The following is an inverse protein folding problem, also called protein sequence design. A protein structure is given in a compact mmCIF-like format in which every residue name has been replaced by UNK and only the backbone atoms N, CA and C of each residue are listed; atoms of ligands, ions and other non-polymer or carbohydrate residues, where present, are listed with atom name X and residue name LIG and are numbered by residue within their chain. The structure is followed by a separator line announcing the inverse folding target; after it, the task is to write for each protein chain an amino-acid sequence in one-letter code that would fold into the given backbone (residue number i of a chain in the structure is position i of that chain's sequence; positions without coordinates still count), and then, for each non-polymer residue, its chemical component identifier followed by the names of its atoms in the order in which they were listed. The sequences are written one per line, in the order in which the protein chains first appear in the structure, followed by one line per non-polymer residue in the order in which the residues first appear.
data_IF_911273679720
#
_entry.id   IF_911273679720
#
_cell.length_a   1.000
_cell.length_b   1.000
_cell.length_c   1.000
_cell.angle_alpha   90.00
_cell.angle_beta   90.00
_cell.angle_gamma   90.00
#
_symmetry.space_group_name_H-M   'P 1'
#
loop_
_entity.id
_entity.type
_entity.pdbx_description
1 polymer ?
#
# COMPACT_ATOMS: atom_id res chain seq x y z
N UNK A 1 -17.78 11.59 12.82
CA UNK A 1 -17.86 9.96 12.89
C UNK A 1 -17.14 9.30 12.80
N UNK A 2 -17.23 8.38 13.47
CA UNK A 2 -15.81 7.50 14.14
C UNK A 2 -15.15 7.15 12.86
N UNK A 3 -13.94 7.11 12.84
CA UNK A 3 -12.89 6.61 12.01
C UNK A 3 -12.05 5.13 12.73
N UNK A 4 -12.06 3.94 12.44
CA UNK A 4 -11.48 2.78 13.50
C UNK A 4 -10.54 2.18 12.33
N UNK A 5 -8.90 2.01 13.01
CA UNK A 5 -8.18 1.16 12.34
C UNK A 5 -7.69 -0.05 12.89
N UNK A 6 -7.89 -1.12 11.87
CA UNK A 6 -7.89 -2.17 12.98
C UNK A 6 -6.12 -2.87 12.16
N UNK A 7 -5.19 -3.04 12.27
CA UNK A 7 -3.86 -4.12 12.34
C UNK A 7 -4.40 -5.35 13.00
N UNK A 8 -3.55 -6.21 12.28
CA UNK A 8 -3.77 -7.21 12.94
C UNK A 8 -2.89 -8.62 12.26
N UNK A 9 -2.29 -9.60 13.13
CA UNK A 9 -1.73 -10.59 12.60
C UNK A 9 -2.41 -11.57 11.53
N UNK A 10 -2.06 -12.36 10.60
CA UNK A 10 -2.96 -13.01 9.82
C UNK A 10 -2.92 -14.56 10.59
N UNK A 11 -4.36 -14.56 10.13
CA UNK A 11 -5.23 -15.65 11.30
C UNK A 11 -5.75 -15.36 12.65
N UNK A 12 -5.67 -13.65 13.13
CA UNK A 12 -6.20 -13.47 14.08
C UNK A 12 -7.74 -13.15 13.93
N UNK A 13 -8.23 -13.44 12.64
CA UNK A 13 -10.11 -12.81 12.38
C UNK A 13 -10.10 -11.36 12.62
N UNK A 14 -8.89 -10.21 12.13
CA UNK A 14 -9.46 -9.36 11.90
C UNK A 14 -10.25 -8.55 11.02
N UNK A 15 -10.45 -9.43 9.88
CA UNK A 15 -11.25 -9.13 9.27
C UNK A 15 -12.99 -9.40 9.55
N UNK A 16 -12.92 -10.32 10.47
CA UNK A 16 -14.32 -10.85 10.85
C UNK A 16 -14.55 -9.86 11.67
N UNK A 17 -13.43 -9.30 12.60
CA UNK A 17 -13.80 -8.50 13.54
C UNK A 17 -14.07 -6.65 13.28
N UNK A 18 -12.80 -6.41 12.27
CA UNK A 18 -13.47 -5.12 11.67
C UNK A 18 -15.11 -5.28 10.75
N UNK A 19 -15.98 -5.85 10.16
CA UNK A 19 -16.95 -6.33 9.94
C UNK A 19 -17.89 -6.29 10.80
N UNK A 20 -17.53 -6.99 11.89
CA UNK A 20 -18.98 -7.08 13.04
C UNK A 20 -18.71 -5.69 13.94
N UNK A 21 -17.44 -4.87 13.81
CA UNK A 21 -17.68 -3.64 13.88
C UNK A 21 -18.21 -2.47 12.98
N UNK A 22 -18.14 -2.32 12.10
CA UNK A 22 -18.68 -1.70 10.93
C UNK A 22 -19.82 -2.10 11.07
N UNK A 23 -20.51 -3.15 11.12
CA UNK A 23 -22.03 -3.40 11.24
C UNK A 23 -22.74 -2.86 12.27
N UNK A 24 -22.14 -3.07 13.59
CA UNK A 24 -22.76 -2.47 14.47
C UNK A 24 -22.41 -1.13 15.04
N UNK A 25 -21.37 -0.22 14.26
CA UNK A 25 -21.66 1.32 14.17
C UNK A 25 -21.83 2.12 12.90
N UNK A 26 -22.82 1.06 11.97
CA UNK A 26 -23.56 1.22 10.63
C UNK A 26 -22.38 2.00 9.63
N UNK A 27 -21.01 1.47 10.31
CA UNK A 27 -20.30 2.50 9.60
C UNK A 27 -19.77 1.68 7.76
N UNK A 28 -18.84 2.44 7.51
CA UNK A 28 -18.11 1.70 5.59
C UNK A 28 -17.18 0.76 6.38
N UNK A 29 -16.93 -0.27 5.63
CA UNK A 29 -16.31 -1.60 5.65
C UNK A 29 -14.85 -1.34 4.97
N UNK A 30 -13.54 -0.90 4.79
CA UNK A 30 -12.81 -0.96 3.88
C UNK A 30 -11.70 -2.36 4.58
N UNK A 31 -11.92 -3.32 4.02
CA UNK A 31 -11.09 -4.57 4.60
C UNK A 31 -10.46 -4.88 2.80
N UNK A 32 -10.46 -6.23 3.23
CA UNK A 32 -9.91 -6.81 1.26
C UNK A 32 -10.32 -5.89 0.28
N UNK A 33 -11.67 -5.12 0.23
CA UNK A 33 -11.93 -4.64 -0.95
C UNK A 33 -11.35 -3.52 -1.35
N UNK A 34 -10.27 -3.05 -0.89
CA UNK A 34 -8.75 -1.83 -0.96
C UNK A 34 -8.39 -2.11 -2.00
N UNK A 35 -8.00 -3.46 -2.48
CA UNK A 35 -7.27 -3.81 -3.08
C UNK A 35 -7.94 -3.70 -4.91
N UNK A 36 -9.24 -4.42 -4.16
CA UNK A 36 -9.82 -3.74 -5.67
C UNK A 36 -10.02 -2.39 -5.97
N UNK A 37 -10.92 -2.11 -5.19
CA UNK A 37 -10.62 -0.12 -5.85
C UNK A 37 -8.77 0.23 -6.20
N UNK A 38 -7.99 -0.20 -5.72
CA UNK A 38 -6.57 0.51 -6.08
C UNK A 38 -6.44 0.07 -7.70
N UNK A 39 -7.18 -1.92 -7.78
CA UNK A 39 -6.58 -1.85 -9.08
C UNK A 39 -7.76 -1.49 -10.22
N UNK A 40 -9.03 -1.17 -9.66
CA UNK A 40 -9.68 -0.32 -10.29
C UNK A 40 -9.08 1.00 -11.08
N UNK A 41 -8.97 1.84 -10.25
CA UNK A 41 -8.47 3.18 -10.44
C UNK A 41 -6.77 3.11 -11.44
N UNK A 42 -6.16 2.04 -10.96
CA UNK A 42 -4.90 2.01 -11.99
C UNK A 42 -5.04 1.30 -12.81
N UNK A 43 -6.34 0.36 -13.42
CA UNK A 43 -6.41 -0.21 -14.60
C UNK A 43 -5.32 -1.19 -14.60
N UNK A 44 -5.15 -1.76 -13.61
CA UNK A 44 -4.39 -2.82 -13.76
C UNK A 44 -4.53 -4.05 -13.09
N UNK A 45 -4.52 -5.49 -13.45
CA UNK A 45 -5.11 -6.68 -13.04
C UNK A 45 -4.73 -6.50 -10.85
N UNK A 46 -5.55 -7.44 -10.98
CA UNK A 46 -5.64 -7.45 -9.10
C UNK A 46 -4.53 -8.20 -8.79
N UNK A 47 -4.13 -8.95 -9.28
CA UNK A 47 -3.05 -10.07 -8.92
C UNK A 47 -1.39 -8.92 -9.19
N UNK A 48 -1.90 -7.99 -10.32
CA UNK A 48 -0.03 -7.23 -10.08
C UNK A 48 -0.37 -6.28 -9.07
N UNK A 49 -1.53 -5.71 -8.47
CA UNK A 49 -1.43 -4.92 -7.34
C UNK A 49 -1.13 -6.03 -6.06
N UNK A 50 -1.82 -6.97 -6.21
CA UNK A 50 -1.57 -7.60 -4.86
C UNK A 50 0.31 -8.09 -4.96
N UNK A 51 0.26 -8.65 -6.08
CA UNK A 51 2.07 -8.86 -5.69
C UNK A 51 3.34 -7.60 -5.82
N UNK A 52 2.91 -6.52 -6.12
CA UNK A 52 3.23 -5.20 -5.85
C UNK A 52 3.36 -5.11 -4.60
N UNK A 53 1.88 -4.83 -3.44
CA UNK A 53 1.56 -4.83 -2.34
C UNK A 53 2.70 -5.42 -1.40
N UNK A 54 2.35 -6.92 -1.36
CA UNK A 54 3.32 -8.01 -1.42
C UNK A 54 4.72 -7.97 -1.00
N UNK A 55 5.24 -7.13 -1.95
CA UNK A 55 7.04 -6.66 -2.20
C UNK A 55 7.43 -5.98 -1.84
N UNK A 56 7.75 -5.85 -0.30
CA UNK A 56 8.52 -4.56 0.16
C UNK A 56 9.82 -5.15 -1.08
N UNK A 57 10.48 -3.99 -1.23
CA UNK A 57 11.84 -4.51 -2.37
C UNK A 57 12.44 -4.80 -1.28
N UNK A 58 13.88 -5.55 -1.04
CA UNK A 58 14.87 -5.43 -0.64
C UNK A 58 15.84 -3.98 -0.30
N UNK A 59 16.59 -3.80 0.91
CA UNK A 59 17.01 -3.06 0.97
C UNK A 59 18.15 -2.69 0.16
N UNK A 60 18.96 -3.88 -0.33
CA UNK A 60 19.99 -4.13 -1.10
C UNK A 60 19.59 -3.38 -2.56
N UNK A 61 18.11 -3.93 -3.10
CA UNK A 61 18.08 -3.64 -4.07
C UNK A 61 17.46 -2.03 -4.47
N UNK A 62 17.43 -1.17 -2.91
CA UNK A 62 17.10 -0.13 -3.19
C UNK A 62 18.11 0.95 -3.09
N UNK A 63 18.93 0.16 -2.79
CA UNK A 63 20.66 0.86 -2.64
C UNK A 63 21.38 1.21 -3.72
N UNK A 64 21.11 -0.75 -4.18
CA UNK A 64 21.34 -0.45 -5.99
C UNK A 64 21.03 0.28 -6.94
N UNK A 65 19.51 1.00 -7.28
CA UNK A 65 18.16 1.95 -7.62
C UNK A 65 19.11 3.10 -7.52
N UNK A 66 19.57 3.30 -6.14
CA UNK A 66 19.43 4.76 -5.67
C UNK A 66 20.99 5.30 -6.27
N UNK A 67 22.05 4.26 -6.28
CA UNK A 67 23.60 4.28 -6.94
C UNK A 67 23.41 4.50 -8.03
N UNK A 68 22.87 3.33 -8.97
CA UNK A 68 22.49 3.61 -10.67
C UNK A 68 22.01 5.06 -10.86
N UNK A 69 21.18 5.44 -9.96
CA UNK A 69 20.54 6.79 -10.54
C UNK A 69 21.46 8.19 -10.38
N UNK A 70 22.79 7.55 -9.47
CA UNK A 70 23.22 8.69 -8.85
C UNK A 70 24.93 9.04 -10.06
N UNK A 71 24.47 7.62 -10.99
CA UNK A 71 26.03 7.75 -12.15
C UNK A 71 26.09 7.23 -13.48
N UNK A 72 24.79 8.57 -14.34
CA UNK A 72 24.03 8.42 -15.37
C UNK A 72 25.43 8.55 -16.62
N UNK A 73 26.69 8.50 -16.43
CA UNK A 73 28.13 8.35 -17.02
C UNK A 73 28.46 6.61 -17.45
N UNK A 74 28.09 6.01 -16.00
CA UNK A 74 28.57 4.91 -16.03
C UNK A 74 27.70 3.50 -15.98
N UNK A 75 26.93 3.85 -17.09
CA UNK A 75 25.96 2.85 -17.70
C UNK A 75 25.99 1.93 -18.65
N UNK A 76 27.47 2.09 -19.10
CA UNK A 76 27.67 1.14 -20.72
C UNK A 76 29.10 0.96 -20.94
N UNK A 77 29.13 -0.15 -19.89
CA UNK A 77 30.67 -0.81 -20.27
C UNK A 77 30.15 -2.34 -20.52
N UNK A 78 30.23 -2.86 -21.60
CA UNK A 78 29.53 -3.90 -22.26
C UNK A 78 29.78 -5.38 -21.99
N UNK A 79 30.46 -5.54 -20.52
CA UNK A 79 30.98 -6.52 -20.05
C UNK A 79 30.62 -7.31 -18.49
N UNK A 80 29.90 -6.34 -17.72
CA UNK A 80 29.39 -7.20 -16.92
C UNK A 80 27.82 -7.74 -16.75
N UNK A 81 27.90 -8.61 -16.28
CA UNK A 81 26.25 -8.96 -16.02
C UNK A 81 25.17 -8.07 -15.65
N UNK A 82 24.87 -7.48 -17.21
CA UNK A 82 23.98 -6.49 -16.82
C UNK A 82 23.12 -6.59 -15.95
N UNK A 83 22.72 -6.36 -14.40
CA UNK A 83 21.22 -6.72 -13.54
C UNK A 83 20.57 -5.40 -14.01
N UNK A 84 20.03 -5.21 -14.77
CA UNK A 84 19.16 -4.01 -15.24
C UNK A 84 18.06 -4.16 -14.02
N UNK A 85 17.53 -2.99 -13.88
CA UNK A 85 16.58 -3.17 -12.88
C UNK A 85 15.38 -3.43 -13.46
N UNK A 86 14.44 -3.88 -12.86
CA UNK A 86 13.43 -4.08 -13.71
C UNK A 86 11.91 -2.95 -13.46
N UNK A 87 12.70 -2.24 -13.41
CA UNK A 87 12.20 -0.54 -13.95
C UNK A 87 13.07 -0.09 -13.91
N UNK A 88 13.80 0.40 -14.80
CA UNK A 88 14.68 1.90 -15.48
C UNK A 88 14.40 3.02 -15.71
N UNK A 89 13.39 3.32 -15.21
CA UNK A 89 12.94 4.85 -15.04
C UNK A 89 11.95 4.78 -13.43
N UNK A 90 12.61 5.19 -12.47
CA UNK A 90 11.95 5.07 -10.98
C UNK A 90 10.21 6.03 -10.77
N UNK A 91 9.95 6.30 -11.94
CA UNK A 91 8.64 6.92 -11.98
C UNK A 91 7.64 5.49 -11.78
N UNK A 92 8.51 4.93 -13.06
CA UNK A 92 7.48 3.81 -13.69
C UNK A 92 7.47 2.59 -13.07
N UNK A 93 7.66 2.61 -11.61
CA UNK A 93 7.88 1.31 -10.40
C UNK A 93 6.24 1.05 -10.16
N UNK A 94 5.46 0.09 -10.52
CA UNK A 94 3.89 0.19 -10.25
C UNK A 94 3.91 -0.32 -8.69
N UNK A 95 4.74 -0.49 -8.16
CA UNK A 95 4.63 -0.61 -6.58
C UNK A 95 4.62 0.74 -6.02
N UNK A 96 5.07 2.02 -6.50
CA UNK A 96 5.02 3.23 -5.95
C UNK A 96 3.51 3.77 -6.49
N UNK A 97 3.03 3.28 -7.69
CA UNK A 97 1.81 3.76 -7.98
C UNK A 97 0.76 3.12 -7.20
N UNK A 98 0.68 1.60 -6.49
CA UNK A 98 -0.16 1.17 -6.14
C UNK A 98 -0.11 1.45 -4.83
N UNK A 99 1.32 2.09 -3.46
CA UNK A 99 1.44 2.53 -2.55
C UNK A 99 0.53 3.68 -2.55
N UNK A 100 0.88 4.21 -3.45
CA UNK A 100 0.20 6.33 -3.47
C UNK A 100 -1.35 5.89 -3.42
N UNK A 101 -1.82 5.05 -4.44
CA UNK A 101 -3.09 4.94 -4.22
C UNK A 101 -3.17 4.47 -3.71
N UNK A 102 -3.19 3.12 -2.54
CA UNK A 102 -3.28 2.79 -1.48
C UNK A 102 -3.72 3.71 -0.32
N UNK A 103 -2.81 4.60 -0.37
CA UNK A 103 -2.74 5.89 0.60
C UNK A 103 -3.67 6.83 0.60
N UNK A 104 -4.15 6.85 -0.98
CA UNK A 104 -5.44 7.59 -1.27
C UNK A 104 -6.54 7.56 -0.76
N UNK A 105 -6.87 6.16 -1.30
CA UNK A 105 -8.00 5.50 -0.88
C UNK A 105 -8.33 5.84 0.75
N UNK A 106 -7.51 5.21 1.46
CA UNK A 106 -7.16 5.38 2.91
C UNK A 106 -7.49 6.74 3.49
N UNK A 107 -7.22 7.81 2.68
CA UNK A 107 -7.58 8.85 3.28
C UNK A 107 -8.32 9.31 2.84
N UNK A 108 -9.22 9.30 1.71
CA UNK A 108 -10.57 9.20 1.15
C UNK A 108 -11.55 9.12 1.88
N UNK A 109 -11.65 8.01 2.74
CA UNK A 109 -12.20 6.75 3.00
C UNK A 109 -12.23 7.21 4.79
N UNK A 110 -11.56 7.75 5.25
CA UNK A 110 -11.03 8.32 6.73
C UNK A 110 -11.66 9.87 7.00
N UNK A 111 -11.56 10.65 4.93
CA UNK A 111 -12.34 12.06 5.04
C UNK A 111 -13.23 12.06 4.96
N UNK A 112 -14.22 11.28 4.51
CA UNK A 112 -15.43 10.83 4.22
C UNK A 112 -16.07 10.26 6.09
N UNK A 113 -15.51 9.56 7.00
CA UNK A 113 -15.73 9.36 7.78
C UNK A 113 -16.86 8.35 8.24
N UNK A 114 -16.86 7.28 9.63
CA UNK A 114 -17.61 6.43 9.61
C UNK A 114 -17.40 5.22 8.99
N UNK A 115 -16.02 5.28 9.13
CA UNK A 115 -15.48 3.86 8.13
C UNK A 115 -14.18 3.39 9.57
N UNK A 116 -14.08 1.59 9.25
CA UNK A 116 -13.61 0.63 10.14
C UNK A 116 -12.70 0.11 8.69
N UNK A 117 -10.95 0.38 8.75
CA UNK A 117 -10.41 0.17 7.54
C UNK A 117 -9.49 -1.43 8.39
N UNK A 118 -9.10 -2.07 7.95
CA UNK A 118 -8.77 -3.35 8.23
C UNK A 118 -6.98 -3.81 7.23
N UNK A 119 -5.83 -3.72 8.13
CA UNK A 119 -4.69 -4.00 7.29
C UNK A 119 -4.20 -2.60 6.54
N UNK A 120 -3.41 -3.28 5.85
CA UNK A 120 -2.52 -2.31 4.83
C UNK A 120 -2.06 -0.77 4.79
N UNK A 121 -1.36 -1.06 6.35
CA UNK A 121 -0.42 0.56 7.00
C UNK A 121 -1.41 1.09 7.23
N UNK A 122 -3.49 1.27 7.27
CA UNK A 122 -3.92 2.51 7.71
C UNK A 122 -3.79 3.27 8.84
N UNK A 123 -3.20 2.18 10.00
CA UNK A 123 -3.01 2.54 11.65
C UNK A 123 -1.57 4.15 11.42
N UNK A 124 -0.71 3.80 10.20
CA UNK A 124 0.54 4.46 9.67
C UNK A 124 0.13 5.62 8.67
N UNK A 125 -0.79 5.04 8.04
CA UNK A 125 -1.63 6.52 7.21
C UNK A 125 -2.03 7.55 7.74
N UNK A 126 -2.84 6.85 8.94
CA UNK A 126 -3.62 7.95 9.35
C UNK A 126 -3.34 8.28 10.85
N UNK A 127 -2.29 7.88 11.40
CA UNK A 127 -1.22 8.45 12.52
C UNK A 127 -1.33 9.99 12.91
N UNK A 128 -1.44 10.89 11.62
CA UNK A 128 -1.53 12.50 12.50
C UNK A 128 -3.06 13.02 12.42
N UNK A 129 -4.18 11.97 11.66
CA UNK A 129 -5.38 12.51 11.84
C UNK A 129 -5.96 12.53 13.34
N UNK A 130 -6.67 13.54 13.91
CA UNK A 130 -6.95 13.38 15.16
C UNK A 130 -8.36 12.52 14.93
N UNK A 131 -8.61 12.40 16.08
CA UNK A 131 -9.75 11.72 16.60
C UNK A 131 -9.84 9.96 15.74
N UNK A 132 -9.26 9.61 15.54
CA UNK A 132 -9.11 8.11 14.23
C UNK A 132 -8.60 7.40 15.95
N UNK A 133 -9.49 5.98 15.75
CA UNK A 133 -8.68 5.14 16.30
C UNK A 133 -7.85 3.68 15.78
N UNK A 134 -6.90 3.51 16.85
CA UNK A 134 -5.83 2.32 15.87
C UNK A 134 -5.89 1.40 17.10
N UNK A 135 -6.31 0.08 16.49
CA UNK A 135 -6.69 -1.40 17.37
C UNK A 135 -5.59 -2.18 16.25
N UNK A 136 -4.99 -3.18 17.24
CA UNK A 136 -4.32 -4.41 16.82
C UNK A 136 -4.66 -5.82 17.39
#
# INVERSE_FOLDING_TARGET
MPVVTIARHFGAGGDSVGKMVADRLHADFLGPQLIDEVAHRLELPKEEVEAADEQPGSFLQRLLIALAAASPEHAVTAESPTWTPPYTDPQSDPRRAVLEYTQQVITEAARSGNVVIVGRGGAYVLHDLPGVLHVF
#
